data_IF_799731222751
#
_entry.id   IF_799731222751
#
_cell.length_a   1.000
_cell.length_b   1.000
_cell.length_c   1.000
_cell.angle_alpha   90.00
_cell.angle_beta   90.00
_cell.angle_gamma   90.00
#
_symmetry.space_group_name_H-M   'P 1'
#
loop_
_entity.id
_entity.type
_entity.pdbx_description
1 polymer ?
#
# COMPACT_ATOMS: atom_id res chain seq x y z
N UNK A 1 71.69 -3.85 -19.83
CA UNK A 1 71.19 -4.73 -19.53
C UNK A 1 69.69 -4.47 -18.86
N UNK A 2 68.42 -4.36 -19.55
CA UNK A 2 67.23 -3.74 -19.31
C UNK A 2 66.71 -4.60 -17.52
N UNK A 3 65.76 -3.79 -16.90
CA UNK A 3 64.80 -4.10 -16.36
C UNK A 3 64.17 -2.94 -15.68
N UNK A 4 62.89 -2.07 -16.89
CA UNK A 4 62.37 -1.55 -16.32
C UNK A 4 60.86 -2.16 -15.71
N UNK A 5 60.64 -2.06 -14.01
CA UNK A 5 59.22 -2.34 -13.90
C UNK A 5 58.00 -1.64 -14.39
N UNK A 6 57.50 -2.55 -14.83
CA UNK A 6 56.01 -1.98 -15.20
C UNK A 6 55.31 -2.71 -14.32
N UNK A 7 54.47 -1.91 -13.42
CA UNK A 7 53.36 -1.94 -12.27
C UNK A 7 52.11 -1.70 -13.16
N UNK A 8 51.48 -2.91 -13.61
CA UNK A 8 50.31 -3.05 -14.17
C UNK A 8 48.95 -2.64 -12.93
N UNK A 9 48.79 -1.89 -12.77
CA UNK A 9 47.61 -1.43 -11.73
C UNK A 9 46.62 -1.60 -12.59
N UNK A 10 45.94 -2.86 -12.24
CA UNK A 10 44.54 -3.68 -12.57
C UNK A 10 43.26 -2.83 -12.24
N UNK A 11 43.01 -1.78 -12.76
CA UNK A 11 41.51 -1.24 -12.60
C UNK A 11 40.45 -2.51 -12.58
N UNK A 12 39.97 -2.98 -11.65
CA UNK A 12 39.02 -4.16 -11.61
C UNK A 12 37.79 -3.12 -11.49
N UNK A 13 37.19 -2.85 -12.66
CA UNK A 13 36.10 -2.27 -12.94
C UNK A 13 34.94 -3.56 -12.48
N UNK A 14 34.78 -3.48 -10.81
CA UNK A 14 33.15 -3.95 -10.57
C UNK A 14 32.21 -3.47 -10.95
N UNK A 15 31.53 -3.75 -12.24
CA UNK A 15 30.09 -3.79 -12.71
C UNK A 15 29.07 -3.13 -11.62
N UNK A 16 29.18 -2.46 -10.66
CA UNK A 16 28.06 -2.24 -9.44
C UNK A 16 26.98 -1.65 -10.87
N UNK A 17 26.11 -2.58 -11.62
CA UNK A 17 24.92 -2.51 -11.73
C UNK A 17 23.73 -1.66 -11.09
N UNK A 18 24.26 -0.35 -11.43
CA UNK A 18 23.51 0.88 -10.28
C UNK A 18 21.99 0.72 -11.29
N UNK A 19 20.98 -0.06 -10.74
CA UNK A 19 19.34 0.25 -10.88
C UNK A 19 19.05 1.55 -11.17
N UNK A 20 18.53 2.27 -12.46
CA UNK A 20 18.23 3.63 -12.00
C UNK A 20 17.02 3.58 -11.49
N UNK A 21 16.60 4.87 -11.10
CA UNK A 21 15.19 5.22 -10.49
C UNK A 21 14.17 5.64 -11.88
N UNK A 22 13.12 4.98 -11.75
CA UNK A 22 12.81 5.36 -13.17
C UNK A 22 11.27 5.44 -13.37
N UNK A 23 10.44 5.78 -13.91
CA UNK A 23 8.79 6.26 -14.06
C UNK A 23 8.03 6.13 -14.97
N UNK A 24 6.78 5.87 -14.95
CA UNK A 24 5.71 5.40 -15.88
C UNK A 24 4.28 6.39 -15.51
N UNK A 25 3.75 6.38 -16.29
CA UNK A 25 1.79 6.86 -16.02
C UNK A 25 1.64 5.83 -15.38
N UNK A 26 1.04 6.15 -14.48
CA UNK A 26 -0.31 5.03 -14.09
C UNK A 26 -1.20 4.43 -14.07
N UNK A 27 -2.14 3.98 -13.30
CA UNK A 27 -3.13 3.32 -14.02
C UNK A 27 -4.74 4.14 -13.92
N UNK A 28 -6.02 4.69 -14.56
CA UNK A 28 -6.64 5.38 -13.78
C UNK A 28 -7.95 3.98 -13.85
N UNK A 29 -8.54 4.27 -12.83
CA UNK A 29 -9.63 3.41 -12.41
C UNK A 29 -11.20 4.01 -12.49
N UNK A 30 -12.00 3.56 -12.84
CA UNK A 30 -13.54 4.25 -12.77
C UNK A 30 -14.06 3.51 -11.96
N UNK A 31 -15.25 4.24 -10.62
CA UNK A 31 -16.09 3.98 -10.11
C UNK A 31 -17.53 4.40 -10.60
N UNK A 32 -17.84 2.89 -10.72
CA UNK A 32 -19.68 3.19 -11.58
C UNK A 32 -20.25 2.90 -10.76
N UNK A 33 -21.39 3.76 -11.07
CA UNK A 33 -22.74 3.79 -10.01
C UNK A 33 -23.50 2.55 -10.39
N UNK A 34 -23.99 2.00 -8.94
CA UNK A 34 -24.85 1.09 -9.10
C UNK A 34 -26.35 1.61 -9.12
N UNK A 35 -27.57 1.40 -10.82
CA UNK A 35 -29.02 1.90 -10.44
C UNK A 35 -30.05 1.63 -9.04
N UNK A 36 -29.49 1.08 -8.28
CA UNK A 36 -30.28 0.63 -6.70
C UNK A 36 -30.07 1.89 -5.84
N UNK A 37 -30.89 1.52 -4.97
CA UNK A 37 -31.06 2.91 -3.81
C UNK A 37 -31.13 1.59 -3.08
N UNK A 38 -29.61 1.59 -2.32
CA UNK A 38 -30.02 0.83 -1.08
C UNK A 38 -29.97 0.90 0.22
N UNK A 39 -30.01 2.22 0.79
CA UNK A 39 -30.28 2.71 1.92
C UNK A 39 -29.81 2.07 3.12
N UNK A 40 -28.48 2.12 2.70
CA UNK A 40 -27.28 1.60 3.71
C UNK A 40 -26.23 2.69 4.20
N UNK A 41 -25.57 2.70 5.70
CA UNK A 41 -24.93 3.10 6.25
C UNK A 41 -24.00 2.72 7.11
N UNK A 42 -22.82 2.85 7.01
CA UNK A 42 -21.24 2.48 7.88
C UNK A 42 -21.31 3.73 8.21
N UNK A 43 -20.74 4.38 8.96
CA UNK A 43 -19.58 5.31 9.33
C UNK A 43 -18.44 5.12 10.05
N UNK A 44 -18.21 3.91 10.00
CA UNK A 44 -16.58 3.41 11.27
C UNK A 44 -16.50 4.52 12.91
N UNK A 45 -15.22 4.21 12.96
CA UNK A 45 -15.19 4.87 14.22
C UNK A 45 -16.09 6.07 14.51
N UNK A 46 -15.85 7.19 15.31
CA UNK A 46 -15.99 8.28 15.26
C UNK A 46 -14.58 8.95 15.52
N UNK A 47 -14.15 9.52 14.24
CA UNK A 47 -13.31 10.56 14.00
C UNK A 47 -13.26 11.74 14.76
N UNK A 48 -14.61 12.47 15.03
CA UNK A 48 -14.79 13.59 15.65
C UNK A 48 -13.49 14.29 16.68
N UNK A 49 -13.53 13.19 17.88
CA UNK A 49 -12.19 13.58 18.69
C UNK A 49 -10.87 13.51 18.17
N UNK A 50 -10.72 13.33 17.35
CA UNK A 50 -9.30 13.44 16.77
C UNK A 50 -8.57 14.45 16.61
N UNK A 51 -9.47 15.73 16.44
CA UNK A 51 -8.91 17.25 16.52
C UNK A 51 -7.54 17.07 17.55
N UNK A 52 -7.32 16.25 17.89
CA UNK A 52 -5.94 15.54 19.38
C UNK A 52 -5.48 14.28 18.68
N UNK A 53 -5.59 13.57 17.58
CA UNK A 53 -4.89 12.70 17.16
C UNK A 53 -3.58 13.05 16.30
N UNK A 54 -2.74 13.25 16.55
CA UNK A 54 -1.84 14.15 15.57
C UNK A 54 -1.87 13.73 14.10
N UNK A 55 -2.17 14.63 13.31
CA UNK A 55 -2.72 14.26 11.83
C UNK A 55 -0.75 14.20 11.49
N UNK A 56 -1.14 12.08 10.70
CA UNK A 56 -0.11 11.91 11.11
C UNK A 56 0.74 11.64 9.27
N UNK A 57 -0.50 12.15 8.62
CA UNK A 57 0.15 12.44 7.08
C UNK A 57 -0.83 14.00 6.60
N UNK A 58 0.00 14.76 5.68
CA UNK A 58 -0.75 15.89 4.67
C UNK A 58 -0.88 15.11 3.62
N UNK A 59 -2.16 16.01 3.20
CA UNK A 59 -2.69 15.77 2.02
C UNK A 59 -3.49 16.65 1.47
N UNK A 60 -2.46 17.62 0.67
CA UNK A 60 -2.93 18.85 -0.15
C UNK A 60 -4.23 18.38 -1.12
N UNK A 61 -4.50 19.03 -1.47
CA UNK A 61 -5.95 19.23 -2.57
C UNK A 61 -5.96 20.41 -3.37
N UNK A 62 -5.85 20.50 -5.06
CA UNK A 62 -5.77 21.72 -5.53
C UNK A 62 -7.39 21.39 -6.14
N UNK A 63 -8.00 21.91 -6.02
CA UNK A 63 -9.54 21.97 -6.53
C UNK A 63 -9.60 22.92 -7.98
N UNK A 64 -10.25 22.31 -9.09
CA UNK A 64 -10.96 22.45 -10.19
C UNK A 64 -11.94 22.55 -10.26
N UNK A 65 -13.34 24.05 -10.52
CA UNK A 65 -14.56 23.72 -10.50
C UNK A 65 -15.33 23.27 -9.85
N UNK A 66 -14.90 22.72 -8.41
CA UNK A 66 -15.49 22.06 -7.41
C UNK A 66 -16.51 23.36 -7.11
N UNK A 67 -17.96 23.12 -6.55
CA UNK A 67 -18.67 23.64 -5.61
C UNK A 67 -18.16 23.26 -4.26
N UNK A 68 -17.96 24.50 -3.37
CA UNK A 68 -18.12 24.73 -1.80
C UNK A 68 -18.52 23.26 -1.01
N UNK A 69 -19.64 23.13 -1.37
CA UNK A 69 -20.37 22.17 -0.20
C UNK A 69 -19.41 20.63 -0.87
N UNK A 70 -19.32 20.55 -2.28
CA UNK A 70 -18.99 19.64 -2.54
C UNK A 70 -17.29 19.64 -2.25
N UNK A 71 -16.61 20.63 -2.10
CA UNK A 71 -15.28 20.51 -1.52
C UNK A 71 -15.42 20.12 0.29
N UNK A 72 -16.18 20.43 1.03
CA UNK A 72 -16.35 20.36 2.31
C UNK A 72 -16.65 18.65 2.43
N UNK A 73 -17.50 18.05 1.84
CA UNK A 73 -17.53 16.19 1.82
C UNK A 73 -15.99 15.95 1.47
N UNK A 74 -15.59 16.52 0.29
CA UNK A 74 -14.18 16.07 -0.40
C UNK A 74 -13.06 16.48 1.02
N UNK A 75 -13.33 17.11 1.77
CA UNK A 75 -11.89 17.01 2.39
C UNK A 75 -12.49 16.48 3.85
N UNK A 76 -13.73 15.93 3.76
CA UNK A 76 -13.78 14.93 5.13
C UNK A 76 -13.28 13.53 4.97
N UNK A 77 -13.65 13.61 3.37
CA UNK A 77 -13.02 11.95 2.97
C UNK A 77 -11.33 12.33 3.55
N UNK A 78 -10.52 13.25 2.91
CA UNK A 78 -9.29 13.83 3.07
C UNK A 78 -8.69 13.62 5.24
N UNK A 79 -9.36 14.20 5.68
CA UNK A 79 -9.05 13.81 6.99
C UNK A 79 -9.26 12.54 7.68
N UNK A 80 -9.99 11.63 7.00
CA UNK A 80 -9.87 10.41 7.31
C UNK A 80 -9.09 9.68 7.19
N UNK A 81 -8.68 9.97 5.51
CA UNK A 81 -7.14 9.36 5.07
C UNK A 81 -6.01 10.22 6.05
N UNK A 82 -5.90 11.33 6.42
CA UNK A 82 -5.17 11.58 7.31
C UNK A 82 -4.92 11.33 8.75
N UNK A 83 -5.78 11.11 9.19
CA UNK A 83 -5.75 10.21 10.77
C UNK A 83 -5.42 8.45 10.40
N UNK A 84 -5.54 7.87 9.17
CA UNK A 84 -4.95 6.65 9.08
C UNK A 84 -3.56 6.36 8.24
N UNK A 85 -3.03 7.14 7.22
CA UNK A 85 -2.06 7.30 6.79
C UNK A 85 -0.90 8.02 7.76
N UNK A 86 0.91 7.43 7.45
CA UNK A 86 1.70 7.32 8.48
C UNK A 86 2.72 8.08 7.57
N UNK A 87 2.92 8.96 6.97
CA UNK A 87 4.35 9.23 6.17
C UNK A 87 4.09 11.05 6.68
N UNK A 88 6.11 11.59 6.20
CA UNK A 88 6.47 12.42 6.44
C UNK A 88 6.25 13.48 4.79
N UNK A 89 5.99 12.53 3.71
CA UNK A 89 6.41 13.13 2.08
C UNK A 89 4.24 13.65 2.42
N UNK A 90 4.53 15.10 1.87
CA UNK A 90 2.64 15.62 1.96
C UNK A 90 2.30 14.84 0.47
N UNK A 91 1.23 13.96 0.78
CA UNK A 91 0.53 13.49 -0.36
C UNK A 91 -0.15 14.89 -1.21
N UNK A 92 -0.17 14.90 -2.86
CA UNK A 92 -0.48 15.98 -3.79
C UNK A 92 -1.86 15.33 -4.48
N UNK A 93 -2.94 16.00 -4.26
CA UNK A 93 -4.29 15.43 -5.32
C UNK A 93 -4.30 16.42 -5.98
N UNK A 94 -4.91 16.30 -7.25
CA UNK A 94 -5.57 17.18 -8.24
C UNK A 94 -6.87 16.87 -8.59
N UNK A 95 -7.84 17.40 -7.96
CA UNK A 95 -9.48 17.23 -7.71
C UNK A 95 -10.33 17.88 -9.19
N UNK A 96 -11.01 17.38 -10.06
CA UNK A 96 -11.26 18.01 -11.25
C UNK A 96 -13.15 17.55 -11.26
N UNK A 97 -14.09 19.36 -10.77
CA UNK A 97 -15.39 18.57 -10.52
C UNK A 97 -15.65 19.12 -12.35
N UNK A 98 -15.65 17.83 -13.29
CA UNK A 98 -16.17 17.83 -14.72
C UNK A 98 -17.13 17.09 -15.17
N UNK A 99 -17.86 16.65 -16.05
CA UNK A 99 -18.75 16.23 -16.66
C UNK A 99 -18.25 14.81 -17.35
N UNK A 100 -18.32 13.87 -16.13
CA UNK A 100 -18.02 12.23 -16.97
C UNK A 100 -18.96 11.88 -18.00
N UNK A 101 -19.34 11.02 -19.27
CA UNK A 101 -20.04 10.45 -19.76
C UNK A 101 -20.28 9.15 -19.49
N UNK A 102 -21.39 9.03 -19.22
CA UNK A 102 -21.97 7.42 -18.69
C UNK A 102 -22.49 7.29 -17.13
N UNK A 103 -22.94 6.07 -16.69
CA UNK A 103 -22.83 6.01 -14.97
C UNK A 103 -21.93 6.15 -14.10
N UNK A 104 -20.69 6.71 -14.68
CA UNK A 104 -19.50 6.59 -13.66
C UNK A 104 -19.32 7.94 -13.06
N UNK A 105 -19.54 7.61 -11.52
CA UNK A 105 -19.21 8.54 -10.45
C UNK A 105 -18.02 9.47 -10.34
N UNK A 106 -16.42 8.92 -10.61
CA UNK A 106 -15.74 9.45 -10.35
C UNK A 106 -14.58 8.32 -11.34
N UNK A 107 -13.56 9.43 -11.37
CA UNK A 107 -12.22 8.35 -12.01
C UNK A 107 -11.14 8.91 -10.80
N UNK A 108 -10.33 7.75 -10.68
CA UNK A 108 -9.02 8.37 -10.25
C UNK A 108 -7.69 6.72 -10.48
N UNK A 109 -6.60 7.87 -9.90
CA UNK A 109 -5.30 6.89 -10.12
C UNK A 109 -4.17 7.74 -9.47
N UNK A 110 -3.08 6.64 -9.56
CA UNK A 110 -1.56 7.42 -9.28
C UNK A 110 -1.30 8.16 -10.71
N UNK A 111 -0.90 9.39 -10.70
CA UNK A 111 -0.77 10.48 -12.14
C UNK A 111 0.82 9.58 -12.60
N UNK A 112 1.19 8.82 -11.20
CA UNK A 112 3.24 8.29 -12.00
C UNK A 112 3.12 7.32 -11.09
N UNK A 113 3.65 6.42 -11.28
CA UNK A 113 4.41 4.62 -10.67
C UNK A 113 5.85 5.20 -10.94
N UNK A 114 6.74 4.64 -9.51
CA UNK A 114 8.05 4.75 -9.58
C UNK A 114 8.64 3.10 -9.37
N UNK A 115 9.81 2.89 -10.42
CA UNK A 115 10.74 1.53 -9.47
C UNK A 115 12.00 2.09 -9.11
N UNK A 116 12.64 1.29 -8.64
CA UNK A 116 13.45 1.36 -8.22
C UNK A 116 14.31 2.87 -7.38
N UNK A 117 13.76 3.10 -6.84
CA UNK A 117 13.67 4.04 -6.19
C UNK A 117 14.64 4.33 -4.96
N UNK A 118 14.95 5.64 -3.98
CA UNK A 118 16.06 4.69 -2.81
C UNK A 118 15.12 4.49 -1.69
N UNK A 119 15.38 3.29 -1.13
CA UNK A 119 14.48 2.41 -0.47
C UNK A 119 12.98 1.57 -0.94
N UNK A 120 13.16 1.00 -2.09
CA UNK A 120 12.40 0.75 -3.15
C UNK A 120 12.37 -1.04 -2.55
N UNK A 121 11.24 -1.18 -1.32
CA UNK A 121 11.71 -2.50 -1.39
C UNK A 121 11.95 -3.94 -1.90
N UNK A 122 11.26 -3.59 -3.05
CA UNK A 122 11.18 -5.10 -4.07
C UNK A 122 11.66 -3.96 -4.94
N UNK A 123 12.76 -4.67 -5.74
CA UNK A 123 13.29 -4.02 -7.05
C UNK A 123 12.38 -4.86 -8.34
N UNK A 124 12.59 -3.72 -9.68
CA UNK A 124 11.88 -4.24 -10.29
C UNK A 124 9.93 -4.52 -10.59
N UNK A 125 9.87 -3.82 -9.60
CA UNK A 125 8.28 -3.59 -9.25
C UNK A 125 8.08 -2.03 -9.32
N UNK A 126 6.52 -1.82 -9.54
CA UNK A 126 6.09 -0.25 -10.26
C UNK A 126 5.50 0.14 -8.36
N UNK A 127 5.79 1.32 -7.69
CA UNK A 127 5.12 1.94 -7.33
C UNK A 127 4.03 3.13 -7.38
N UNK A 128 2.92 2.98 -7.25
CA UNK A 128 2.48 4.34 -7.02
C UNK A 128 3.18 5.59 -5.98
N UNK A 129 3.22 6.99 -6.89
CA UNK A 129 4.10 7.85 -6.74
C UNK A 129 4.21 8.11 -4.96
N UNK A 130 2.56 8.46 -4.73
CA UNK A 130 2.48 9.34 -3.12
C UNK A 130 3.01 7.58 -2.37
N UNK A 131 2.82 5.97 -2.55
CA UNK A 131 3.91 4.75 -2.33
C UNK A 131 5.17 5.47 -1.94
N UNK A 132 5.84 5.39 -3.43
CA UNK A 132 7.12 5.64 -3.81
C UNK A 132 8.21 6.81 -2.60
N UNK A 133 7.55 8.11 -2.86
CA UNK A 133 7.88 8.70 -2.06
C UNK A 133 7.52 8.83 -0.38
N UNK A 134 6.40 8.51 -0.12
CA UNK A 134 6.13 7.76 1.38
C UNK A 134 7.43 6.89 2.15
N UNK A 135 7.95 5.92 0.81
CA UNK A 135 8.80 4.98 1.13
C UNK A 135 10.05 6.33 1.04
N UNK A 136 10.78 6.30 0.36
CA UNK A 136 11.70 7.03 -0.03
C UNK A 136 11.89 8.31 0.76
N UNK A 137 10.90 8.40 1.81
CA UNK A 137 10.54 10.02 2.49
C UNK A 137 11.37 11.13 1.95
N UNK A 138 10.84 11.62 0.44
CA UNK A 138 11.25 12.64 -0.17
C UNK A 138 10.46 12.74 -1.58
N UNK A 139 9.70 13.36 -1.67
CA UNK A 139 8.82 14.22 -2.77
C UNK A 139 10.12 13.39 -4.52
N UNK A 140 9.39 12.70 -5.06
CA UNK A 140 10.10 11.98 -6.02
C UNK A 140 9.74 12.64 -7.36
N UNK A 141 8.64 13.52 -7.68
CA UNK A 141 7.66 13.91 -8.46
C UNK A 141 7.52 15.66 -8.71
N UNK A 142 8.43 16.41 -7.45
CA UNK A 142 8.18 17.30 -7.99
C UNK A 142 6.67 18.57 -7.72
N UNK A 143 6.88 19.30 -8.42
CA UNK A 143 5.49 20.20 -7.55
C UNK A 143 3.66 19.01 -8.66
N UNK A 144 4.73 17.89 -9.43
CA UNK A 144 3.31 17.31 -10.13
C UNK A 144 2.31 16.40 -8.86
N UNK A 145 1.06 16.92 -9.34
CA UNK A 145 0.29 15.40 -8.21
C UNK A 145 0.42 14.00 -8.33
N UNK A 146 0.28 13.69 -7.26
CA UNK A 146 0.48 12.36 -6.78
C UNK A 146 -0.52 11.53 -7.68
N UNK A 147 -1.88 11.81 -6.93
CA UNK A 147 -3.41 11.24 -7.68
C UNK A 147 -4.07 12.15 -8.68
N UNK A 148 -4.84 12.10 -9.25
CA UNK A 148 -5.65 13.02 -9.82
C UNK A 148 -7.38 12.14 -9.73
N UNK A 149 -7.82 13.07 -9.33
CA UNK A 149 -9.15 12.17 -9.29
C UNK A 149 -10.54 13.47 -10.19
N UNK A 150 -11.61 12.61 -10.81
CA UNK A 150 -12.50 13.39 -11.65
C UNK A 150 -13.26 12.93 -11.26
N UNK A 151 -13.97 13.75 -10.62
CA UNK A 151 -15.80 13.78 -10.24
C UNK A 151 -16.54 14.41 -11.41
N UNK A 152 -17.71 13.40 -11.33
CA UNK A 152 -18.80 13.39 -12.30
C UNK A 152 -19.75 14.68 -11.70
N UNK A 153 -19.73 15.72 -12.16
CA UNK A 153 -20.38 16.73 -12.04
C UNK A 153 -21.91 16.81 -12.37
N UNK A 154 -22.38 15.56 -12.96
CA UNK A 154 -23.50 15.28 -13.88
C UNK A 154 -24.43 14.22 -12.70
N UNK A 155 -23.79 13.72 -11.70
CA UNK A 155 -24.17 13.23 -10.58
C UNK A 155 -25.51 13.71 -9.91
N UNK A 156 -26.20 12.96 -9.60
CA UNK A 156 -27.12 13.46 -8.17
C UNK A 156 -26.55 13.38 -6.79
N UNK A 157 -25.74 14.59 -6.30
CA UNK A 157 -25.22 14.02 -5.04
C UNK A 157 -25.69 14.34 -3.84
N UNK A 158 -25.29 13.78 -3.04
CA UNK A 158 -25.54 14.25 -1.27
C UNK A 158 -23.59 14.84 -0.53
N UNK A 159 -24.01 15.99 0.13
CA UNK A 159 -22.60 16.46 0.15
C UNK A 159 -22.28 16.85 2.07
N UNK A 160 -23.75 15.51 2.57
CA UNK A 160 -23.91 15.49 3.78
C UNK A 160 -22.23 14.60 4.35
N UNK A 161 -22.32 14.68 5.49
CA UNK A 161 -21.03 13.81 6.56
C UNK A 161 -21.00 13.44 7.52
N UNK A 162 -22.48 13.49 7.67
CA UNK A 162 -22.74 12.68 8.99
C UNK A 162 -23.05 11.77 9.05
N UNK A 163 -23.42 11.11 7.80
CA UNK A 163 -24.04 9.76 7.94
C UNK A 163 -25.48 10.12 7.64
N UNK A 164 -25.99 10.77 7.04
CA UNK A 164 -27.73 10.80 6.72
C UNK A 164 -27.77 10.77 5.08
N UNK A 165 -28.67 9.91 5.44
CA UNK A 165 -29.07 9.20 3.96
C UNK A 165 -30.13 9.66 3.35
N UNK A 166 -29.80 10.46 1.98
CA UNK A 166 -30.09 10.77 0.59
C UNK A 166 -30.92 10.06 0.03
N UNK A 167 -32.45 9.65 -0.92
CA UNK A 167 -32.68 8.62 -1.28
C UNK A 167 -32.41 9.14 -2.58
N UNK A 168 -31.86 8.24 -3.67
CA UNK A 168 -31.27 8.70 -5.37
C UNK A 168 -30.68 9.96 -5.24
N UNK A 169 -29.75 9.97 -4.24
CA UNK A 169 -28.25 10.82 -4.25
C UNK A 169 -27.55 9.91 -3.75
N UNK A 170 -25.90 9.75 -3.99
CA UNK A 170 -24.54 9.46 -4.17
C UNK A 170 -24.14 9.89 -3.47
N UNK A 171 -23.71 9.81 -2.05
CA UNK A 171 -22.74 9.81 -0.85
C UNK A 171 -21.27 10.64 -1.49
N UNK A 172 -21.26 11.49 -1.27
CA UNK A 172 -19.76 12.56 -2.51
C UNK A 172 -18.22 12.00 -1.28
N UNK A 173 -18.72 12.02 0.02
CA UNK A 173 -17.65 11.45 0.73
C UNK A 173 -17.07 10.21 0.98
N UNK A 174 -18.10 9.11 0.96
CA UNK A 174 -17.99 7.54 0.03
C UNK A 174 -17.08 7.31 -1.14
N UNK A 175 -17.51 8.33 -2.16
CA UNK A 175 -17.21 8.04 -3.80
C UNK A 175 -15.39 8.49 -3.62
N UNK A 176 -15.25 9.85 -2.83
CA UNK A 176 -13.81 10.76 -2.70
C UNK A 176 -13.01 9.39 -1.87
N UNK A 177 -13.32 8.64 -0.78
CA UNK A 177 -12.85 7.84 -0.27
C UNK A 177 -11.95 6.71 -0.66
N UNK A 178 -13.08 6.09 -1.57
CA UNK A 178 -12.69 5.46 -2.49
C UNK A 178 -11.72 5.40 -3.66
N UNK A 179 -12.11 6.66 -4.40
CA UNK A 179 -11.03 7.27 -5.50
C UNK A 179 -9.51 7.73 -4.60
N UNK A 180 -9.71 7.81 -3.64
CA UNK A 180 -8.26 8.41 -2.80
C UNK A 180 -7.66 6.84 -2.77
N UNK A 181 -8.60 5.70 -2.25
CA UNK A 181 -7.89 4.27 -2.33
C UNK A 181 -6.92 3.77 -3.36
N UNK A 182 -7.50 4.08 -4.77
CA UNK A 182 -7.13 3.80 -5.98
C UNK A 182 -5.92 4.26 -6.14
N UNK A 183 -5.84 5.73 -5.83
CA UNK A 183 -4.66 6.83 -5.69
C UNK A 183 -3.42 6.26 -4.82
N UNK A 184 -3.74 5.69 -4.12
CA UNK A 184 -3.01 5.19 -3.03
C UNK A 184 -2.13 3.85 -3.12
N UNK A 185 -2.40 3.34 -4.18
CA UNK A 185 -2.59 1.86 -4.71
C UNK A 185 -3.41 0.88 -4.67
N UNK A 186 -4.65 0.80 -4.61
CA UNK A 186 -5.39 -0.41 -4.68
C UNK A 186 -5.68 -0.12 -6.15
N UNK A 187 -5.01 -0.90 -6.75
CA UNK A 187 -5.11 -1.06 -8.45
C UNK A 187 -4.22 -2.26 -9.45
N UNK A 188 -4.75 -2.54 -9.57
CA UNK A 188 -4.29 -3.79 -10.58
C UNK A 188 -3.42 -2.66 -11.66
N UNK A 189 -2.83 -3.44 -12.60
CA UNK A 189 -1.84 -3.42 -14.06
C UNK A 189 -2.79 -4.52 -15.18
N UNK A 190 -3.31 -5.40 -14.28
CA UNK A 190 -3.52 -6.79 -14.99
C UNK A 190 -5.05 -6.25 -15.62
N UNK A 191 -4.81 -6.97 -17.74
CA UNK A 191 -5.65 -5.97 -18.20
C UNK A 191 -5.96 -7.40 -19.69
N UNK A 192 -6.96 -7.70 -20.27
CA UNK A 192 -7.26 -8.06 -21.18
C UNK A 192 -5.71 -7.61 -22.42
N UNK A 193 -5.26 -9.05 -23.04
CA UNK A 193 -4.40 -8.70 -24.22
C UNK A 193 -5.02 -9.12 -25.44
N UNK A 194 -4.10 -8.98 -26.61
CA UNK A 194 -4.20 -9.50 -27.89
C UNK A 194 -5.28 -8.78 -28.82
N UNK A 195 -5.43 -9.28 -29.78
CA UNK A 195 -6.40 -8.49 -30.76
C UNK A 195 -8.37 -8.53 -30.36
N UNK A 196 -8.07 -9.99 -29.82
CA UNK A 196 -9.66 -10.65 -29.76
C UNK A 196 -9.58 -10.79 -28.48
N UNK A 197 -8.77 -10.07 -27.28
CA UNK A 197 -8.82 -10.05 -25.99
C UNK A 197 -8.67 -11.45 -25.82
N UNK A 198 -8.17 -12.74 -26.11
CA UNK A 198 -8.42 -13.98 -25.72
C UNK A 198 -7.50 -14.55 -24.45
N UNK A 199 -6.36 -13.28 -24.39
CA UNK A 199 -5.52 -13.42 -23.53
C UNK A 199 -5.39 -11.89 -22.30
N UNK A 200 -4.63 -12.72 -21.24
CA UNK A 200 -4.81 -11.75 -19.86
C UNK A 200 -3.20 -11.32 -20.18
N UNK A 201 -2.49 -10.00 -19.64
CA UNK A 201 -1.38 -9.44 -19.10
C UNK A 201 -1.32 -8.98 -17.95
N UNK A 202 -0.39 -8.69 -17.50
CA UNK A 202 0.01 -7.51 -16.41
C UNK A 202 0.97 -6.60 -16.53
N UNK A 203 1.27 -5.61 -15.95
CA UNK A 203 2.83 -4.79 -15.71
C UNK A 203 3.03 -4.24 -16.99
N UNK A 204 3.94 -2.89 -16.55
CA UNK A 204 4.24 -1.77 -17.47
C UNK A 204 5.67 -1.85 -17.63
N UNK A 205 6.22 -2.37 -18.89
CA UNK A 205 7.38 -2.84 -19.26
C UNK A 205 7.79 -4.46 -18.71
N UNK A 206 6.56 -5.04 -18.68
CA UNK A 206 6.74 -6.34 -18.33
C UNK A 206 7.15 -6.69 -16.82
N UNK A 207 7.34 -5.72 -16.10
CA UNK A 207 6.97 -5.28 -14.24
C UNK A 207 6.03 -4.94 -13.81
N UNK A 208 5.60 -5.81 -12.68
CA UNK A 208 4.29 -5.92 -11.94
C UNK A 208 4.50 -4.61 -11.36
N UNK A 209 2.88 -3.79 -10.90
CA UNK A 209 2.89 -3.22 -9.63
C UNK A 209 3.09 -4.24 -8.57
N UNK A 210 3.36 -3.48 -7.22
CA UNK A 210 3.94 -3.38 -5.81
C UNK A 210 2.18 -4.50 -5.39
N UNK A 211 1.10 -3.59 -6.29
CA UNK A 211 -0.60 -4.65 -6.03
C UNK A 211 0.22 -5.67 -6.07
N UNK A 212 0.15 -6.28 -7.18
CA UNK A 212 -0.01 -7.39 -8.48
C UNK A 212 0.70 -8.65 -7.82
N UNK A 213 1.64 -8.54 -7.21
CA UNK A 213 2.34 -9.42 -6.53
C UNK A 213 1.74 -9.92 -5.95
N UNK A 214 0.83 -9.84 -4.71
CA UNK A 214 -0.11 -9.98 -3.70
C UNK A 214 -1.20 -11.42 -4.41
N UNK A 215 -1.63 -10.99 -5.69
CA UNK A 215 -2.61 -11.47 -6.20
C UNK A 215 -2.81 -12.67 -6.44
N UNK A 216 -3.22 -13.84 -6.27
CA UNK A 216 -3.38 -14.97 -5.67
C UNK A 216 -4.57 -15.71 -5.92
N UNK A 217 -4.76 -17.08 -6.31
CA UNK A 217 -5.35 -17.88 -5.85
C UNK A 217 -6.33 -18.48 -5.05
N UNK A 218 -7.03 -19.39 -5.06
CA UNK A 218 -7.13 -20.33 -3.06
C UNK A 218 -6.06 -21.11 -3.35
N UNK A 219 -5.60 -22.04 -3.82
CA UNK A 219 -4.63 -22.78 -4.15
C UNK A 219 -3.47 -22.34 -3.90
N UNK A 220 -3.17 -21.08 -3.84
CA UNK A 220 -1.46 -20.24 -3.89
C UNK A 220 -0.99 -20.19 -4.88
N UNK A 221 -1.69 -20.33 -6.42
CA UNK A 221 -0.77 -19.92 -7.15
C UNK A 221 -0.78 -18.10 -7.42
N UNK A 222 0.17 -17.33 -7.44
CA UNK A 222 0.57 -16.05 -7.42
C UNK A 222 0.13 -15.76 -9.03
N UNK A 223 -0.57 -14.71 -9.30
CA UNK A 223 -0.48 -14.64 -10.80
C UNK A 223 0.12 -14.02 -11.46
N UNK A 224 1.55 -13.41 -11.11
CA UNK A 224 2.15 -12.42 -11.34
C UNK A 224 3.79 -13.94 -11.68
N UNK A 225 3.56 -14.64 -11.01
CA UNK A 225 4.63 -15.93 -11.57
C UNK A 225 4.68 -16.58 -12.82
N UNK A 226 5.58 -16.30 -13.85
CA UNK A 226 5.79 -16.40 -15.05
C UNK A 226 6.36 -17.74 -14.82
N UNK A 227 6.75 -18.53 -14.09
CA UNK A 227 6.80 -19.81 -14.54
C UNK A 227 6.08 -20.93 -14.52
N UNK A 228 4.82 -20.30 -13.63
CA UNK A 228 3.28 -20.90 -13.54
C UNK A 228 2.20 -20.49 -14.48
N UNK A 229 2.09 -19.36 -14.51
CA UNK A 229 0.79 -18.36 -15.57
C UNK A 229 2.05 -17.61 -16.57
N UNK A 230 1.88 -17.83 -17.56
CA UNK A 230 2.53 -17.02 -19.07
C UNK A 230 1.69 -15.50 -19.05
N UNK A 231 2.29 -14.52 -19.18
CA UNK A 231 2.51 -13.08 -19.20
C UNK A 231 2.81 -12.58 -20.97
N UNK A 232 1.78 -12.53 -21.97
CA UNK A 232 0.28 -12.60 -21.61
C UNK A 232 0.14 -13.85 -21.92
N UNK A 233 -1.31 -14.63 -21.25
CA UNK A 233 -1.81 -15.78 -21.63
C UNK A 233 -3.42 -16.03 -21.21
N UNK A 234 -3.69 -17.01 -21.81
CA UNK A 234 -5.39 -17.37 -21.94
C UNK A 234 -5.64 -18.11 -20.08
N UNK A 235 -4.25 -18.58 -19.83
CA UNK A 235 -4.30 -19.18 -18.58
C UNK A 235 -4.38 -18.12 -17.42
N UNK A 236 -3.66 -16.97 -17.68
CA UNK A 236 -4.28 -15.24 -16.66
C UNK A 236 -5.39 -15.18 -17.06
N UNK A 237 -6.29 -14.85 -17.63
CA UNK A 237 -7.16 -14.65 -18.11
C UNK A 237 -8.61 -15.38 -17.89
N UNK A 238 -8.02 -16.60 -17.60
CA UNK A 238 -9.01 -17.92 -16.71
C UNK A 238 -8.94 -17.34 -15.65
N UNK A 239 -7.75 -16.85 -15.13
CA UNK A 239 -7.57 -17.05 -13.22
C UNK A 239 -8.04 -15.58 -12.88
N UNK A 240 -7.84 -14.44 -13.81
CA UNK A 240 -8.59 -12.79 -13.32
C UNK A 240 -10.04 -13.31 -13.53
N UNK A 241 -10.49 -14.06 -14.17
CA UNK A 241 -12.17 -14.46 -14.60
C UNK A 241 -12.79 -15.36 -13.92
N UNK A 242 -12.46 -15.45 -12.78
CA UNK A 242 -12.83 -16.94 -11.73
C UNK A 242 -12.97 -16.89 -11.24
N UNK A 243 -13.71 -15.79 -10.27
CA UNK A 243 -14.70 -15.24 -8.87
C UNK A 243 -13.51 -16.31 -7.73
N UNK A 244 -11.95 -16.67 -8.04
CA UNK A 244 -11.04 -17.17 -7.03
C UNK A 244 -9.97 -16.70 -7.25
N UNK A 245 -9.75 -15.76 -6.89
CA UNK A 245 -8.66 -14.50 -6.42
C UNK A 245 -8.92 -13.75 -5.22
N UNK A 246 -7.75 -13.97 -5.00
CA UNK A 246 -7.73 -13.46 -3.05
C UNK A 246 -6.32 -12.32 -3.17
N UNK A 247 -6.07 -11.93 -2.48
CA UNK A 247 -4.98 -10.68 -1.92
C UNK A 247 -4.63 -11.10 -0.22
N UNK A 248 -3.28 -11.69 -1.05
CA UNK A 248 -2.07 -12.42 -0.12
C UNK A 248 -1.61 -11.43 1.04
N UNK A 249 -2.27 -11.54 2.65
CA UNK A 249 -1.72 -10.68 3.34
C UNK A 249 -0.94 -11.27 4.12
N UNK A 250 0.44 -11.11 4.81
CA UNK A 250 1.42 -11.88 5.10
C UNK A 250 1.52 -11.78 6.74
N UNK A 251 0.81 -10.62 7.21
CA UNK A 251 0.78 -10.37 8.61
C UNK A 251 0.19 -9.57 9.42
N UNK A 252 -0.68 -10.09 10.64
CA UNK A 252 -1.76 -9.54 11.21
C UNK A 252 -3.20 -9.93 10.72
N UNK A 253 -4.63 -9.26 10.84
CA UNK A 253 -5.88 -10.08 11.65
C UNK A 253 -6.39 -10.59 10.13
N UNK A 254 -6.01 -10.47 8.93
CA UNK A 254 -6.00 -11.02 7.42
C UNK A 254 -5.19 -12.33 7.13
N UNK A 255 -4.08 -12.58 7.78
CA UNK A 255 -3.17 -13.32 7.60
C UNK A 255 -4.01 -14.79 7.64
N UNK A 256 -4.62 -15.37 7.89
CA UNK A 256 -5.87 -16.40 7.52
C UNK A 256 -7.01 -16.50 6.97
N UNK A 257 -7.42 -15.21 6.64
CA UNK A 257 -8.41 -15.09 5.83
C UNK A 257 -8.25 -13.89 4.65
N UNK A 258 -7.41 -14.30 3.76
CA UNK A 258 -7.15 -13.42 2.49
C UNK A 258 -8.59 -12.59 2.35
N UNK A 259 -8.26 -11.34 1.84
CA UNK A 259 -9.15 -10.27 0.93
C UNK A 259 -9.73 -10.89 -0.06
N UNK A 260 -10.86 -11.67 -0.17
CA UNK A 260 -11.64 -11.61 -1.97
C UNK A 260 -11.67 -10.91 -2.67
N UNK A 261 -11.05 -10.89 -4.45
CA UNK A 261 -11.04 -10.15 -4.79
C UNK A 261 -12.13 -9.89 -5.92
N UNK A 262 -12.59 -8.86 -6.49
CA UNK A 262 -13.73 -8.81 -7.45
C UNK A 262 -13.15 -9.43 -8.96
N UNK A 263 -13.84 -10.73 -8.72
CA UNK A 263 -12.74 -11.70 -10.39
C UNK A 263 -14.10 -12.09 -10.89
N UNK A 264 -14.89 -11.36 -11.64
CA UNK A 264 -16.17 -11.58 -12.09
C UNK A 264 -15.98 -12.33 -13.43
N UNK A 265 -16.70 -13.54 -13.39
CA UNK A 265 -17.34 -14.63 -14.86
C UNK A 265 -16.80 -13.73 -16.17
N UNK A 266 -17.24 -12.23 -16.30
CA UNK A 266 -17.26 -11.69 -17.65
C UNK A 266 -16.09 -10.32 -16.97
N UNK A 267 -15.48 -9.88 -17.41
CA UNK A 267 -14.18 -9.39 -17.34
C UNK A 267 -14.64 -8.16 -17.68
N UNK A 268 -13.96 -7.42 -16.79
CA UNK A 268 -14.75 -5.50 -16.35
C UNK A 268 -13.48 -4.84 -16.90
N UNK A 269 -13.35 -4.12 -17.43
CA UNK A 269 -11.90 -3.14 -17.45
C UNK A 269 -12.15 -2.21 -16.40
N UNK A 270 -11.05 -1.98 -15.43
CA UNK A 270 -10.77 -1.01 -14.50
C UNK A 270 -11.65 -1.26 -13.34
N UNK A 271 -12.55 -2.58 -13.11
CA UNK A 271 -12.92 -3.31 -12.28
C UNK A 271 -12.58 -4.44 -11.64
N UNK A 272 -12.13 -5.05 -12.62
CA UNK A 272 -11.59 -6.54 -12.16
C UNK A 272 -10.17 -6.66 -11.45
N UNK A 273 -10.59 -7.01 -10.45
CA UNK A 273 -9.11 -6.81 -9.35
C UNK A 273 -8.67 -5.65 -8.49
N UNK A 274 -9.08 -4.59 -9.13
CA UNK A 274 -8.87 -3.30 -8.49
C UNK A 274 -10.29 -2.83 -7.28
N UNK A 275 -11.05 -3.90 -6.99
CA UNK A 275 -12.19 -3.94 -6.05
C UNK A 275 -12.10 -4.98 -5.39
N UNK A 276 -13.28 -5.10 -4.62
CA UNK A 276 -13.49 -5.98 -3.28
C UNK A 276 -14.48 -6.83 -4.07
N UNK A 277 -14.64 -8.51 -3.42
CA UNK A 277 -15.93 -9.20 -3.85
C UNK A 277 -16.94 -9.32 -3.27
N UNK A 278 -17.96 -8.43 -3.56
CA UNK A 278 -19.50 -7.78 -3.48
C UNK A 278 -20.29 -8.63 -2.16
N UNK A 279 -19.75 -10.11 -2.98
CA UNK A 279 -20.72 -11.68 -1.95
C UNK A 279 -19.54 -11.63 -0.94
N UNK A 280 -18.47 -11.77 -0.28
CA UNK A 280 -17.79 -11.60 0.55
C UNK A 280 -18.28 -10.43 1.57
N UNK A 281 -17.89 -9.05 1.40
CA UNK A 281 -18.01 -7.81 1.36
C UNK A 281 -19.14 -6.82 1.19
N UNK A 282 -20.69 -7.55 1.64
CA UNK A 282 -21.89 -6.46 1.22
C UNK A 282 -22.20 -5.20 1.61
N UNK A 283 -23.01 -5.04 0.64
CA UNK A 283 -23.15 -2.63 0.44
C UNK A 283 -22.92 -2.71 2.00
N UNK A 284 -23.15 -1.64 2.54
CA UNK A 284 -23.26 -1.41 3.91
C UNK A 284 -22.56 -1.93 4.76
N UNK A 285 -21.31 -2.82 4.68
CA UNK A 285 -20.50 -3.68 5.77
C UNK A 285 -19.58 -2.61 6.11
N UNK A 286 -18.69 -3.21 7.12
CA UNK A 286 -17.29 -2.48 7.69
C UNK A 286 -16.83 -2.02 5.79
N UNK A 287 -16.31 -3.23 5.17
CA UNK A 287 -15.11 -3.40 4.16
C UNK A 287 -16.03 -3.68 3.00
N UNK A 288 -17.34 -2.62 2.75
CA UNK A 288 -17.76 -2.56 1.26
C UNK A 288 -17.35 -1.54 0.54
N UNK A 289 -16.21 -0.64 0.81
CA UNK A 289 -15.71 0.83 0.75
C UNK A 289 -15.68 0.71 -0.61
N UNK A 290 -14.58 -0.64 -1.37
CA UNK A 290 -13.84 -1.04 -2.28
C UNK A 290 -15.02 -2.02 -3.33
N UNK A 291 -16.07 -1.86 -3.12
CA UNK A 291 -16.92 -2.44 -4.26
C UNK A 291 -16.67 -1.97 -4.73
N UNK A 292 -17.08 -2.57 -6.71
CA UNK A 292 -17.25 -2.42 -8.18
C UNK A 292 -17.95 -1.70 -8.36
N UNK A 293 -19.30 -1.20 -7.15
CA UNK A 293 -20.11 -0.03 -8.02
C UNK A 293 -20.87 0.45 -6.59
N UNK A 294 -20.94 1.22 -6.65
CA UNK A 294 -21.23 2.00 -5.52
C UNK A 294 -22.95 2.50 -5.65
N UNK A 295 -23.88 2.52 -4.78
CA UNK A 295 -25.89 2.43 -5.53
C UNK A 295 -26.18 4.13 -4.25
N UNK A 296 -27.44 4.45 -4.48
CA UNK A 296 -27.65 5.81 -4.67
C UNK A 296 -27.64 5.45 -3.08
N UNK A 297 -27.44 6.53 -2.31
CA UNK A 297 -27.98 6.38 -0.55
C UNK A 297 -26.99 5.52 0.06
N UNK A 298 -26.25 4.49 -0.12
CA UNK A 298 -25.41 3.94 0.21
C UNK A 298 -24.32 4.84 0.84
N UNK A 299 -23.74 4.47 2.23
CA UNK A 299 -22.85 5.52 2.94
C UNK A 299 -21.70 4.25 3.36
N UNK A 300 -20.36 4.91 3.12
CA UNK A 300 -19.24 4.25 3.68
C UNK A 300 -18.50 5.01 3.98
N UNK A 301 -17.76 5.60 5.28
CA UNK A 301 -17.05 6.64 5.75
C UNK A 301 -16.15 6.17 6.35
N UNK A 302 -15.80 5.05 6.12
CA UNK A 302 -14.37 4.48 6.75
C UNK A 302 -13.62 3.38 5.70
N UNK A 303 -12.87 3.05 5.78
CA UNK A 303 -12.13 2.54 4.49
C UNK A 303 -11.90 0.92 5.14
N UNK A 304 -12.18 0.49 6.60
CA UNK A 304 -12.54 -0.75 6.86
C UNK A 304 -11.33 -1.69 7.14
N UNK A 305 -10.74 -2.43 7.65
CA UNK A 305 -9.83 -3.20 8.03
C UNK A 305 -9.01 -3.90 6.68
N UNK A 306 -9.96 -4.45 5.90
CA UNK A 306 -9.53 -4.90 4.61
C UNK A 306 -8.49 -4.34 3.73
N UNK A 307 -8.96 -2.76 3.70
CA UNK A 307 -8.72 -1.96 2.33
C UNK A 307 -7.19 -1.72 3.46
N UNK A 308 -6.99 -1.22 4.81
CA UNK A 308 -6.08 -0.57 5.93
C UNK A 308 -5.10 -2.01 5.40
N UNK A 309 -5.28 -3.21 5.33
CA UNK A 309 -4.37 -4.56 5.30
C UNK A 309 -3.80 -4.70 4.35
N UNK A 310 -4.27 -4.30 3.22
CA UNK A 310 -3.61 -4.45 1.68
C UNK A 310 -3.00 -2.94 1.29
N UNK A 311 -3.83 -1.96 1.88
CA UNK A 311 -2.33 -1.04 1.90
C UNK A 311 -1.28 -1.11 2.73
N UNK A 312 -1.00 -1.68 3.92
CA UNK A 312 -0.28 -2.03 4.60
C UNK A 312 0.80 -2.84 4.06
N UNK A 313 0.15 -4.54 3.53
CA UNK A 313 0.69 -5.05 2.43
C UNK A 313 1.43 -4.45 1.67
N UNK A 314 1.36 -3.75 0.77
CA UNK A 314 2.19 -3.24 0.05
C UNK A 314 3.18 -2.24 -0.33
N UNK A 315 3.05 -1.59 1.24
CA UNK A 315 4.26 -0.63 2.42
C UNK A 315 3.60 0.18 2.82
N UNK A 316 2.52 1.05 3.05
CA UNK A 316 1.82 2.11 3.19
C UNK A 316 2.44 1.65 4.90
N UNK A 317 2.66 2.67 5.98
CA UNK A 317 2.40 3.20 7.11
C UNK A 317 1.14 3.25 7.43
N UNK A 318 0.13 2.03 8.37
CA UNK A 318 -1.04 2.40 8.51
C UNK A 318 -1.56 2.23 10.05
N UNK A 319 -1.63 3.45 10.49
CA UNK A 319 -2.74 3.45 12.32
C UNK A 319 -3.01 2.70 12.53
N UNK A 320 -3.16 2.24 13.69
CA UNK A 320 -4.26 0.94 14.15
C UNK A 320 -4.79 -0.30 13.44
N UNK A 321 -4.12 -0.73 12.18
CA UNK A 321 -3.49 -1.87 11.97
C UNK A 321 -2.09 -2.62 12.66
N UNK A 322 -3.56 -3.94 12.94
CA UNK A 322 -2.58 -4.60 14.18
C UNK A 322 -1.52 -5.80 13.42
N UNK A 323 -0.73 -5.22 12.41
CA UNK A 323 0.48 -5.74 11.73
C UNK A 323 1.73 -4.27 12.11
N UNK A 324 1.67 -3.35 12.89
CA UNK A 324 2.82 -2.40 12.50
C UNK A 324 3.72 -2.23 11.51
N UNK A 325 4.20 -1.82 10.52
CA UNK A 325 6.05 -1.65 10.45
C UNK A 325 5.70 -0.32 10.41
N UNK A 326 6.20 0.43 11.73
CA UNK A 326 6.67 2.14 11.20
C UNK A 326 7.38 2.10 10.39
N UNK A 327 6.36 2.48 8.84
CA UNK A 327 7.88 3.56 7.85
C UNK A 327 7.04 5.08 8.45
N UNK A 328 8.54 5.98 7.78
CA UNK A 328 8.19 7.28 8.21
C UNK A 328 7.50 8.32 8.75
N UNK A 329 8.57 7.94 10.69
CA UNK A 329 8.94 8.65 10.92
C UNK A 329 9.82 8.47 12.76
N UNK A 330 10.90 7.92 12.62
CA UNK A 330 11.89 8.97 14.13
C UNK A 330 13.03 9.00 13.32
N UNK A 331 13.87 9.78 14.26
CA UNK A 331 14.42 11.47 13.66
C UNK A 331 15.74 11.33 12.75
N UNK A 332 16.61 12.29 12.60
CA UNK A 332 17.20 12.71 11.42
C UNK A 332 18.50 12.07 11.69
N UNK A 333 18.44 10.79 12.20
CA UNK A 333 20.12 10.30 12.34
C UNK A 333 19.60 8.89 13.12
N UNK A 334 19.56 7.50 12.35
CA UNK A 334 19.62 6.56 12.18
C UNK A 334 20.55 5.79 13.28
N UNK A 335 21.80 6.64 13.34
CA UNK A 335 23.05 6.36 14.17
C UNK A 335 22.68 6.67 15.55
N UNK A 336 21.52 7.69 16.11
CA UNK A 336 21.20 7.61 17.77
C UNK A 336 19.81 6.07 18.13
N UNK A 337 19.22 5.44 17.29
CA UNK A 337 18.51 4.76 17.57
C UNK A 337 18.47 3.36 17.43
N UNK A 338 17.88 1.97 17.95
CA UNK A 338 18.23 0.77 18.00
C UNK A 338 17.32 0.33 17.05
N UNK A 339 17.45 -0.31 15.89
CA UNK A 339 16.62 -0.53 14.22
C UNK A 339 17.00 -1.80 14.21
N UNK A 340 15.52 -2.71 13.70
CA UNK A 340 16.08 -3.89 13.00
C UNK A 340 15.30 -4.55 11.89
N UNK A 341 16.19 -5.50 10.65
CA UNK A 341 15.41 -5.47 9.60
C UNK A 341 15.99 -7.16 9.21
N UNK A 342 15.76 -7.97 8.45
CA UNK A 342 14.13 -7.13 7.88
C UNK A 342 13.58 -7.96 9.38
N UNK A 343 12.16 -7.39 9.21
CA UNK A 343 11.13 -7.82 10.27
C UNK A 343 9.46 -7.55 9.20
N UNK A 344 9.08 -8.73 9.47
CA UNK A 344 9.64 -10.20 9.77
C UNK A 344 10.78 -10.73 9.72
N UNK A 345 11.46 -11.55 10.61
CA UNK A 345 12.84 -12.28 10.08
C UNK A 345 12.77 -13.24 9.71
N UNK A 346 13.35 -14.57 9.09
CA UNK A 346 13.46 -15.60 8.61
C UNK A 346 14.28 -16.16 9.66
N UNK A 347 15.96 -15.74 9.14
CA UNK A 347 16.82 -16.64 10.07
C UNK A 347 17.77 -15.66 11.07
N UNK A 348 18.15 -15.19 10.31
CA UNK A 348 18.83 -13.75 10.82
C UNK A 348 18.19 -11.96 10.77
N UNK A 349 18.34 -11.74 12.11
CA UNK A 349 17.87 -9.79 12.75
C UNK A 349 19.30 -9.24 12.20
N UNK A 350 19.36 -8.28 11.38
CA UNK A 350 20.13 -7.53 11.52
C UNK A 350 19.83 -6.41 12.39
N UNK A 351 20.97 -5.54 13.33
CA UNK A 351 20.79 -5.02 14.19
C UNK A 351 21.15 -3.57 13.33
N UNK A 352 21.01 -2.21 13.62
CA UNK A 352 21.84 -1.28 13.42
C UNK A 352 21.69 -0.58 14.84
N UNK A 353 23.09 0.02 15.49
CA UNK A 353 23.23 -0.08 17.23
C UNK A 353 23.50 1.38 16.94
N UNK A 354 22.78 1.96 18.16
CA UNK A 354 23.12 3.17 18.06
C UNK A 354 24.36 3.79 18.64
N UNK A 355 24.63 5.04 18.47
CA UNK A 355 26.63 5.53 18.25
C UNK A 355 26.68 5.32 19.71
N UNK A 356 25.71 5.79 20.88
CA UNK A 356 25.72 6.00 22.22
C UNK A 356 26.58 4.70 22.48
N UNK A 357 26.66 3.70 21.81
CA UNK A 357 26.88 2.01 22.08
C UNK A 357 28.28 1.51 21.55
N UNK A 358 28.65 2.00 20.20
CA UNK A 358 29.89 2.06 19.52
C UNK A 358 30.55 1.76 20.67
N UNK A 359 31.65 0.94 20.00
CA UNK A 359 33.03 0.70 20.73
C UNK A 359 32.72 -0.05 22.03
N UNK A 360 31.74 -0.28 22.45
CA UNK A 360 31.53 -1.00 24.14
C UNK A 360 31.17 -2.30 23.65
N UNK A 361 30.88 -3.20 24.75
CA UNK A 361 30.71 -4.40 24.99
C UNK A 361 29.12 -4.51 25.03
N UNK A 362 28.28 -5.28 24.14
CA UNK A 362 26.68 -4.97 24.58
C UNK A 362 26.51 -6.68 24.57
N UNK A 363 25.14 -6.48 25.22
CA UNK A 363 24.05 -7.82 25.41
C UNK A 363 23.22 -7.35 24.45
N UNK A 364 22.80 -8.47 23.77
CA UNK A 364 21.49 -8.43 23.05
C UNK A 364 20.84 -9.57 23.69
N UNK A 365 19.51 -9.62 23.92
CA UNK A 365 18.35 -10.63 24.82
C UNK A 365 17.32 -10.67 23.76
N UNK A 366 16.76 -11.73 23.65
CA UNK A 366 15.47 -11.90 22.53
C UNK A 366 15.17 -12.65 23.65
N UNK A 367 13.62 -11.96 24.12
CA UNK A 367 12.28 -12.34 25.18
C UNK A 367 11.11 -13.02 23.93
N UNK A 368 10.50 -13.56 24.50
CA UNK A 368 9.08 -13.99 24.18
C UNK A 368 8.31 -12.97 24.52
N UNK A 369 7.18 -12.73 24.38
CA UNK A 369 5.72 -12.20 24.60
C UNK A 369 5.63 -12.65 26.38
N UNK A 370 5.92 -13.87 27.06
CA UNK A 370 5.32 -14.04 28.05
C UNK A 370 6.82 -13.24 28.85
N UNK A 371 7.92 -12.54 28.34
CA UNK A 371 9.00 -12.33 28.92
C UNK A 371 10.04 -13.86 29.32
N UNK A 372 9.80 -14.59 28.90
CA UNK A 372 10.87 -15.60 28.84
C UNK A 372 11.99 -15.16 27.91
N UNK A 373 13.28 -15.49 28.34
CA UNK A 373 14.61 -15.25 27.38
C UNK A 373 15.14 -16.23 26.68
N UNK A 374 14.70 -16.44 25.76
CA UNK A 374 14.62 -17.44 24.40
C UNK A 374 16.43 -17.43 23.72
N UNK A 375 16.96 -15.97 23.54
CA UNK A 375 18.68 -16.36 23.05
C UNK A 375 18.88 -15.07 23.96
N UNK A 376 20.69 -15.33 23.71
CA UNK A 376 20.87 -14.30 24.34
C UNK A 376 22.41 -14.14 23.70
N UNK A 377 23.07 -13.17 23.14
CA UNK A 377 24.72 -12.89 22.54
C UNK A 377 24.94 -11.85 23.14
N UNK A 378 26.49 -11.63 23.07
CA UNK A 378 27.39 -10.96 23.40
C UNK A 378 28.31 -10.36 22.41
N UNK A 379 28.23 -9.23 22.01
CA UNK A 379 29.14 -8.69 21.27
C UNK A 379 30.07 -7.25 21.24
N UNK A 380 31.10 -7.24 20.51
CA UNK A 380 31.11 -5.63 20.32
C UNK A 380 30.87 -5.10 19.26
N UNK A 381 30.07 -3.95 19.82
CA UNK A 381 29.18 -3.59 18.75
C UNK A 381 30.02 -2.28 17.97
N UNK A 382 29.46 -2.24 16.95
CA UNK A 382 29.88 -1.69 15.76
C UNK A 382 28.63 -1.03 15.19
N UNK A 383 28.70 -0.24 13.90
CA UNK A 383 27.40 0.12 13.66
C UNK A 383 26.15 -0.99 13.26
N UNK A 384 27.18 -2.08 12.94
CA UNK A 384 25.87 -2.81 12.57
C UNK A 384 26.04 -4.57 13.14
N UNK A 385 25.41 -5.03 13.96
CA UNK A 385 25.11 -6.66 14.44
C UNK A 385 24.10 -7.48 14.15
N UNK A 386 24.27 -8.89 14.12
CA UNK A 386 23.64 -10.16 13.46
C UNK A 386 23.29 -10.85 14.47
N UNK A 387 21.61 -11.00 14.81
CA UNK A 387 21.64 -12.35 15.44
C UNK A 387 20.88 -13.59 14.72
N UNK A 388 21.51 -14.79 14.64
CA UNK A 388 21.02 -15.50 14.17
C UNK A 388 19.62 -16.06 14.90
N UNK A 389 18.57 -16.21 13.88
CA UNK A 389 16.78 -16.43 15.19
C UNK A 389 16.54 -17.50 14.52
N UNK A 390 16.93 -18.39 13.34
CA UNK A 390 16.18 -19.97 12.64
C UNK A 390 15.98 -20.36 13.70
N UNK A 391 16.68 -20.40 14.93
CA UNK A 391 15.84 -21.57 15.52
C UNK A 391 14.79 -21.08 16.59
N UNK A 392 14.07 -19.86 16.57
CA UNK A 392 13.39 -19.64 17.47
C UNK A 392 11.94 -20.24 16.49
N UNK A 393 11.11 -20.74 17.28
CA UNK A 393 9.82 -20.73 16.95
C UNK A 393 9.12 -20.00 16.03
N UNK A 394 8.07 -19.52 15.28
CA UNK A 394 7.29 -18.38 14.42
C UNK A 394 6.65 -17.86 15.54
N UNK A 395 6.69 -16.18 15.35
CA UNK A 395 5.88 -15.82 16.36
C UNK A 395 6.70 -14.56 16.85
N UNK A 396 6.20 -13.69 18.25
CA UNK A 396 6.23 -12.12 18.25
C UNK A 396 7.23 -12.40 19.52
N UNK A 397 8.30 -11.51 19.55
CA UNK A 397 9.76 -11.23 20.03
C UNK A 397 10.08 -9.75 20.65
N UNK A 398 10.52 -10.15 21.51
CA UNK A 398 11.47 -8.45 21.88
C UNK A 398 12.55 -8.65 21.95
N UNK A 399 13.36 -7.94 21.29
CA UNK A 399 15.29 -7.68 21.14
C UNK A 399 15.05 -6.39 22.48
N UNK A 400 16.27 -7.24 23.26
CA UNK A 400 16.41 -5.88 24.30
C UNK A 400 17.98 -5.97 24.25
N UNK A 401 18.36 -4.75 24.14
CA UNK A 401 20.16 -4.41 24.06
C UNK A 401 20.23 -3.14 25.49
N UNK A 402 21.37 -3.51 25.86
CA UNK A 402 21.83 -3.15 26.99
C UNK A 402 21.08 -2.51 28.00
N UNK A 403 20.06 -3.38 28.38
CA UNK A 403 19.01 -3.63 29.48
C UNK A 403 17.70 -2.48 29.17
N UNK A 404 18.21 -1.07 28.35
CA UNK A 404 17.34 -0.17 28.48
C UNK A 404 16.67 0.25 27.17
N UNK A 405 17.30 -0.52 26.36
CA UNK A 405 16.22 -0.38 24.58
C UNK A 405 15.59 -2.06 24.50
N UNK A 406 14.47 -1.52 23.81
CA UNK A 406 13.64 -2.89 23.60
C UNK A 406 13.28 -2.67 22.17
N UNK A 407 12.82 -3.56 21.16
CA UNK A 407 12.44 -3.30 19.93
C UNK A 407 11.51 -4.65 19.62
N UNK A 408 10.01 -4.92 18.77
CA UNK A 408 9.64 -5.89 19.03
C UNK A 408 9.80 -6.50 17.20
N UNK A 409 9.91 -7.60 17.18
CA UNK A 409 9.90 -8.31 16.01
C UNK A 409 9.49 -9.44 15.74
N UNK A 410 9.15 -9.85 15.01
CA UNK A 410 8.44 -10.93 14.12
C UNK A 410 9.92 -11.88 13.72
N UNK A 411 9.51 -13.05 14.38
CA UNK A 411 9.99 -14.62 13.77
C UNK A 411 8.81 -14.96 12.47
N UNK A 412 9.39 -15.17 11.74
CA UNK A 412 8.67 -15.61 10.10
C UNK A 412 9.29 -16.88 9.42
#
# INVERSE_FOLDING_TARGET
MLLKKIIFSILVLSSVFCYAQDSADGYVIECEASEENEDVAFLGPSFKNLKSAAKIATINVTYSNFPDDAKSAFQAAVDVWQSLLITKVAIKITANWDGITSSTLATSGAKKVYKNFANAPIKDVWYPSALAEAIAGVNLNGTEADIAITVNKNISWSFDTDGTRQAFKYDLMTVILHEIAHGLGFTTSMKLAGTNETQAQWGIEGLPLIYDIFSQRSNGQVLTNTAIIGNPSTQLKAAITSADVFFKISSGPLSNDYPKMYAPTTYRSGGTLSHLDESKYPKGSENSLMSPQIGAAEINHYPGQVILGILNQIGWGVLNYDGFVITATEPQDISQQLFIYPNPSPDVLNIIIPEKYHDKTVQAQVFDLRGVLMKEEIFESQSNAKINIEKLPFGKYILRIAQNESIPFIKN
#
